data_IF_284818848279
#
_entry.id   IF_284818848279
#
_cell.length_a   1.000
_cell.length_b   1.000
_cell.length_c   1.000
_cell.angle_alpha   90.00
_cell.angle_beta   90.00
_cell.angle_gamma   90.00
#
_symmetry.space_group_name_H-M   'P 1'
#
loop_
_entity.id
_entity.type
_entity.pdbx_description
1 polymer ?
#
# COMPACT_ATOMS: atom_id res chain seq x y z
N UNK A 1 -58.37 -14.93 37.98
CA UNK A 1 -57.81 -15.35 36.97
C UNK A 1 -58.23 -14.35 36.25
N UNK A 2 -57.20 -12.99 36.24
CA UNK A 2 -56.72 -12.42 35.52
C UNK A 2 -56.07 -12.15 34.03
N UNK A 3 -56.64 -11.62 33.00
CA UNK A 3 -55.84 -11.61 31.60
C UNK A 3 -56.25 -9.78 31.44
N UNK A 4 -55.31 -9.27 31.31
CA UNK A 4 -55.02 -7.74 30.93
C UNK A 4 -55.44 -7.49 29.74
N UNK A 5 -56.57 -6.85 29.44
CA UNK A 5 -56.66 -6.52 27.50
C UNK A 5 -55.63 -5.59 26.87
N UNK A 6 -54.66 -5.45 25.90
CA UNK A 6 -53.56 -4.69 25.80
C UNK A 6 -54.64 -3.33 24.84
N UNK A 7 -54.41 -2.65 25.92
CA UNK A 7 -54.62 -1.32 25.06
C UNK A 7 -53.78 -0.18 24.67
N UNK A 8 -54.19 -0.76 22.75
CA UNK A 8 -53.33 -0.09 21.47
C UNK A 8 -53.80 1.49 22.06
N UNK A 9 -52.92 2.10 22.25
CA UNK A 9 -52.95 3.85 22.15
C UNK A 9 -53.33 3.96 20.62
N UNK A 10 -54.24 3.81 20.33
CA UNK A 10 -54.89 4.81 19.16
C UNK A 10 -54.59 5.81 18.80
N UNK A 11 -54.06 6.03 17.60
CA UNK A 11 -53.38 7.63 16.76
C UNK A 11 -54.78 8.75 17.12
N UNK A 12 -54.06 9.53 18.34
CA UNK A 12 -54.67 11.17 18.89
C UNK A 12 -55.42 11.74 17.45
N UNK A 13 -56.64 11.57 18.07
CA UNK A 13 -57.80 12.24 16.98
C UNK A 13 -57.35 14.41 17.33
N UNK A 14 -57.64 14.87 15.76
CA UNK A 14 -57.89 16.25 15.23
C UNK A 14 -58.06 16.95 16.54
N UNK A 15 -59.16 16.89 17.16
CA UNK A 15 -59.38 17.57 18.33
C UNK A 15 -58.89 17.10 19.72
N UNK A 16 -58.33 15.97 20.04
CA UNK A 16 -57.37 15.76 21.27
C UNK A 16 -55.59 16.56 20.93
N UNK A 17 -55.50 16.91 19.24
CA UNK A 17 -54.36 17.59 19.20
C UNK A 17 -54.42 19.25 19.04
N UNK A 18 -55.80 19.48 19.23
CA UNK A 18 -56.08 21.11 18.84
C UNK A 18 -56.34 21.22 20.59
N UNK A 19 -57.08 20.44 21.26
CA UNK A 19 -56.56 20.64 22.74
C UNK A 19 -55.21 20.81 23.59
N UNK A 20 -54.16 19.62 23.26
CA UNK A 20 -53.04 19.86 23.37
C UNK A 20 -52.46 21.34 22.76
N UNK A 21 -52.84 21.74 21.92
CA UNK A 21 -52.34 22.90 21.23
C UNK A 21 -52.72 24.19 22.15
N UNK A 22 -54.32 24.38 22.78
CA UNK A 22 -54.32 25.11 23.53
C UNK A 22 -54.23 25.12 24.95
N UNK A 23 -53.89 23.85 25.39
CA UNK A 23 -52.69 23.68 26.67
C UNK A 23 -51.38 24.40 26.53
N UNK A 24 -50.70 23.99 25.14
CA UNK A 24 -49.86 24.78 25.22
C UNK A 24 -49.52 26.15 24.54
N UNK A 25 -50.58 26.74 24.19
CA UNK A 25 -50.44 28.09 24.25
C UNK A 25 -51.16 28.87 25.55
N UNK A 26 -51.92 28.26 26.68
CA UNK A 26 -52.20 28.66 27.79
C UNK A 26 -50.70 28.62 28.53
N UNK A 27 -50.28 27.60 28.22
CA UNK A 27 -48.39 27.77 29.20
C UNK A 27 -47.67 28.68 28.92
N UNK A 28 -48.17 29.47 27.92
CA UNK A 28 -47.35 30.59 26.92
C UNK A 28 -47.38 31.67 27.97
N UNK A 29 -47.49 31.75 29.44
CA UNK A 29 -46.51 32.61 30.55
C UNK A 29 -45.46 32.08 30.73
N UNK A 30 -44.01 32.63 30.80
CA UNK A 30 -43.45 32.31 31.81
C UNK A 30 -42.32 31.51 31.93
N UNK A 31 -41.49 31.42 30.47
CA UNK A 31 -40.16 31.11 30.51
C UNK A 31 -38.83 32.29 31.13
N UNK A 32 -39.63 33.29 30.79
CA UNK A 32 -38.62 34.61 30.50
C UNK A 32 -39.09 35.06 33.02
N UNK A 33 -40.40 34.75 33.21
CA UNK A 33 -40.43 35.23 34.88
C UNK A 33 -40.13 33.87 35.58
N UNK A 34 -39.69 32.91 35.29
CA UNK A 34 -39.06 31.72 35.79
C UNK A 34 -37.67 32.21 35.80
N UNK A 35 -37.33 32.56 34.32
CA UNK A 35 -35.58 32.90 34.38
C UNK A 35 -35.61 34.35 35.47
N UNK A 36 -36.27 35.15 35.67
CA UNK A 36 -35.98 36.57 36.18
C UNK A 36 -36.05 36.35 37.64
N UNK A 37 -37.21 34.68 38.68
CA UNK A 37 -37.64 34.36 39.33
C UNK A 37 -36.24 33.59 40.23
N UNK A 38 -35.37 32.53 39.16
CA UNK A 38 -34.19 31.98 40.00
C UNK A 38 -32.64 32.61 39.86
N UNK A 39 -33.08 34.02 39.03
CA UNK A 39 -31.63 34.81 39.08
C UNK A 39 -31.74 35.56 40.49
N UNK A 40 -33.13 36.11 40.80
CA UNK A 40 -33.79 36.75 41.95
C UNK A 40 -33.66 35.91 42.96
N UNK A 41 -33.27 34.50 42.73
CA UNK A 41 -32.99 33.83 44.31
C UNK A 41 -31.45 32.94 44.17
N UNK A 42 -30.55 33.93 43.53
CA UNK A 42 -29.30 33.34 43.41
C UNK A 42 -28.73 32.12 43.77
N UNK A 43 -29.37 30.87 42.82
CA UNK A 43 -29.35 29.81 42.43
C UNK A 43 -29.17 29.87 41.14
N UNK A 44 -27.41 29.17 40.78
CA UNK A 44 -27.06 28.83 39.53
C UNK A 44 -28.08 27.77 38.58
N UNK A 45 -28.39 28.13 37.55
CA UNK A 45 -29.22 27.63 36.57
C UNK A 45 -28.45 25.98 36.31
N UNK A 46 -29.83 25.22 36.47
CA UNK A 46 -28.81 24.02 35.43
C UNK A 46 -28.75 24.71 34.34
N UNK A 47 -27.54 24.25 34.19
CA UNK A 47 -27.24 24.34 32.60
C UNK A 47 -27.71 23.24 32.13
N UNK A 48 -28.32 22.99 31.45
CA UNK A 48 -29.03 21.83 30.89
C UNK A 48 -27.94 20.94 30.02
N UNK A 49 -27.57 19.85 30.35
CA UNK A 49 -26.69 18.95 30.04
C UNK A 49 -26.29 18.82 29.20
N UNK A 50 -25.31 19.48 28.42
CA UNK A 50 -25.26 19.66 26.83
C UNK A 50 -25.20 18.17 26.17
N UNK A 51 -26.48 17.90 25.48
CA UNK A 51 -26.10 16.86 24.75
C UNK A 51 -24.91 15.88 23.73
N UNK A 52 -24.16 15.63 24.51
CA UNK A 52 -22.98 15.11 24.15
C UNK A 52 -23.77 14.39 22.79
N UNK A 53 -24.04 14.88 21.84
CA UNK A 53 -24.30 14.22 20.20
C UNK A 53 -23.25 13.14 20.24
N UNK A 54 -23.91 11.40 20.72
CA UNK A 54 -23.56 10.52 20.43
C UNK A 54 -23.11 10.83 18.92
N UNK A 55 -22.19 10.26 18.61
CA UNK A 55 -21.56 10.18 17.44
C UNK A 55 -22.71 8.69 16.46
N UNK A 56 -23.10 9.25 16.72
CA UNK A 56 -24.47 7.80 15.59
C UNK A 56 -23.53 8.11 14.48
N UNK A 57 -23.14 7.21 13.97
CA UNK A 57 -22.42 6.95 12.71
C UNK A 57 -23.53 7.01 11.67
N UNK A 58 -23.46 7.52 10.55
CA UNK A 58 -24.75 7.47 9.18
C UNK A 58 -24.42 6.15 9.27
N UNK A 59 -25.34 5.11 9.14
CA UNK A 59 -25.28 3.76 8.79
C UNK A 59 -24.46 4.05 7.55
N UNK A 60 -24.46 4.73 6.43
CA UNK A 60 -23.88 5.17 5.40
C UNK A 60 -22.23 4.93 5.41
N UNK A 61 -21.86 6.16 6.27
CA UNK A 61 -20.80 6.23 7.33
C UNK A 61 -19.72 5.11 7.48
N UNK A 62 -20.41 3.96 7.98
CA UNK A 62 -20.40 2.58 8.30
C UNK A 62 -20.15 2.18 7.65
N UNK A 63 -20.74 1.73 6.50
CA UNK A 63 -20.76 0.76 5.37
C UNK A 63 -19.48 1.27 4.38
N UNK A 64 -19.64 2.34 4.42
CA UNK A 64 -18.47 2.85 3.42
C UNK A 64 -16.82 2.79 4.69
N UNK A 65 -16.59 2.97 5.57
CA UNK A 65 -15.62 2.44 6.52
C UNK A 65 -14.82 0.84 6.16
N UNK A 66 -16.46 -0.06 6.32
CA UNK A 66 -15.70 -1.29 6.16
C UNK A 66 -15.59 -1.48 5.05
N UNK A 67 -16.36 -1.15 3.73
CA UNK A 67 -15.90 -1.26 2.16
C UNK A 67 -14.43 -0.71 2.04
N UNK A 68 -13.65 0.61 2.75
CA UNK A 68 -12.59 1.01 2.40
C UNK A 68 -11.49 0.02 3.17
N UNK A 69 -11.98 -0.55 4.20
CA UNK A 69 -11.08 -1.18 5.05
C UNK A 69 -11.15 -2.65 4.21
N UNK A 70 -11.91 -3.01 3.79
CA UNK A 70 -11.70 -4.15 3.15
C UNK A 70 -10.84 -4.29 1.63
N UNK A 71 -11.30 -3.15 1.13
CA UNK A 71 -10.31 -2.55 -0.25
C UNK A 71 -9.02 -2.73 0.43
N UNK A 72 -8.66 -1.71 1.48
CA UNK A 72 -7.22 -1.90 1.79
C UNK A 72 -6.51 -3.08 2.36
N UNK A 73 -7.75 -3.97 2.70
CA UNK A 73 -6.82 -5.29 2.79
C UNK A 73 -6.66 -6.23 1.93
N UNK A 74 -7.38 -6.13 0.78
CA UNK A 74 -7.57 -6.90 -0.26
C UNK A 74 -6.18 -6.35 -1.08
N UNK A 75 -6.12 -5.26 -0.84
CA UNK A 75 -4.68 -4.52 -1.75
C UNK A 75 -3.28 -4.95 -1.14
N UNK A 76 -3.03 -4.89 -0.05
CA UNK A 76 -2.03 -5.21 0.83
C UNK A 76 -2.11 -6.44 0.69
N UNK A 77 -2.41 -7.36 0.87
CA UNK A 77 -2.85 -8.87 0.69
C UNK A 77 -2.25 -9.24 -0.30
N UNK A 78 -2.82 -8.66 -1.65
CA UNK A 78 -2.10 -8.63 -2.99
C UNK A 78 -0.81 -8.27 -3.19
N UNK A 79 -0.70 -7.20 -2.77
CA UNK A 79 1.03 -6.72 -2.55
C UNK A 79 1.89 -7.74 -2.21
N UNK A 80 1.28 -7.82 -0.73
CA UNK A 80 2.33 -8.34 0.08
C UNK A 80 2.93 -9.99 -0.23
N UNK A 81 1.41 -10.55 -1.30
CA UNK A 81 1.94 -11.95 -2.01
C UNK A 81 2.61 -11.74 -3.05
N UNK A 82 2.51 -10.94 -3.76
CA UNK A 82 3.39 -10.48 -4.89
C UNK A 82 4.76 -10.33 -4.93
N UNK A 83 5.03 -9.45 -3.81
CA UNK A 83 6.52 -9.50 -3.18
C UNK A 83 6.99 -10.40 -2.63
N UNK A 84 6.50 -11.26 -2.17
CA UNK A 84 7.00 -13.41 -1.56
C UNK A 84 7.25 -13.74 -2.70
N UNK A 85 6.21 -13.84 -3.66
CA UNK A 85 6.62 -14.45 -4.69
C UNK A 85 7.67 -14.09 -5.76
N UNK A 86 8.19 -13.07 -5.66
CA UNK A 86 9.04 -12.40 -6.28
C UNK A 86 10.41 -12.44 -5.79
N UNK A 87 10.24 -12.48 -4.40
CA UNK A 87 11.69 -12.68 -3.65
C UNK A 87 12.12 -14.30 -3.59
N UNK A 88 11.11 -14.98 -3.58
CA UNK A 88 11.39 -16.59 -3.84
C UNK A 88 11.56 -16.64 -5.46
N UNK A 89 11.40 -16.00 -6.25
CA UNK A 89 11.40 -16.36 -7.85
C UNK A 89 12.95 -16.40 -8.18
N UNK A 90 13.12 -17.89 -8.88
CA UNK A 90 14.53 -17.87 -9.61
C UNK A 90 14.45 -18.03 -10.91
N UNK A 91 14.96 -16.95 -11.95
CA UNK A 91 14.17 -17.38 -13.24
C UNK A 91 16.06 -18.01 -13.77
N UNK A 92 15.21 -18.70 -14.59
CA UNK A 92 16.72 -19.15 -15.59
C UNK A 92 15.88 -18.53 -16.93
N UNK A 93 17.59 -18.21 -17.73
CA UNK A 93 17.75 -17.28 -18.41
C UNK A 93 17.66 -18.71 -20.26
N UNK A 94 17.53 -18.06 -20.81
CA UNK A 94 17.32 -18.37 -22.47
C UNK A 94 18.72 -18.19 -23.29
N UNK A 95 19.37 -19.20 -23.63
CA UNK A 95 21.04 -19.03 -24.24
C UNK A 95 21.39 -20.41 -24.72
N UNK A 96 22.84 -20.42 -24.74
CA UNK A 96 23.62 -21.48 -25.07
C UNK A 96 23.35 -22.57 -24.13
N UNK A 97 23.49 -22.29 -23.54
CA UNK A 97 22.99 -23.08 -21.77
C UNK A 97 22.29 -22.88 -20.89
N UNK A 98 21.72 -23.54 -20.26
CA UNK A 98 20.77 -23.20 -19.16
C UNK A 98 21.31 -23.11 -17.49
N UNK A 99 22.57 -22.54 -17.84
CA UNK A 99 23.28 -22.11 -16.90
C UNK A 99 23.13 -20.91 -15.79
N UNK A 100 22.28 -19.81 -16.59
CA UNK A 100 22.48 -18.53 -15.89
C UNK A 100 20.94 -18.48 -15.42
N UNK A 101 21.32 -18.16 -14.02
CA UNK A 101 20.24 -18.17 -13.15
C UNK A 101 20.45 -16.18 -12.77
N UNK A 102 18.82 -16.16 -12.48
CA UNK A 102 18.76 -14.68 -11.50
C UNK A 102 17.72 -14.14 -10.91
N UNK A 103 18.03 -13.62 -9.46
CA UNK A 103 16.37 -13.65 -8.93
C UNK A 103 16.70 -12.42 -8.04
N UNK A 104 15.66 -11.76 -7.28
CA UNK A 104 15.65 -11.37 -6.28
C UNK A 104 16.14 -11.24 -4.86
N UNK A 105 16.28 -12.30 -4.25
CA UNK A 105 17.04 -12.88 -2.75
C UNK A 105 18.28 -13.73 -3.15
N UNK A 106 18.87 -14.21 -2.44
CA UNK A 106 19.89 -15.12 -2.78
C UNK A 106 20.00 -15.79 -0.88
N UNK A 107 19.55 -16.92 -1.05
CA UNK A 107 19.53 -17.62 0.22
C UNK A 107 21.44 -17.82 1.22
N UNK A 108 21.44 -17.08 2.40
CA UNK A 108 22.89 -17.13 2.89
C UNK A 108 23.24 -15.90 2.14
N UNK A 109 23.17 -14.75 1.22
CA UNK A 109 23.92 -14.19 1.09
C UNK A 109 23.46 -12.41 1.24
N UNK A 110 23.89 -11.88 2.79
CA UNK A 110 23.36 -10.82 3.20
C UNK A 110 23.40 -9.54 1.85
N UNK A 111 24.81 -9.91 1.45
CA UNK A 111 25.07 -8.34 0.22
C UNK A 111 23.74 -7.89 -0.72
N UNK A 112 22.85 -9.30 -1.08
CA UNK A 112 21.94 -9.13 -1.76
C UNK A 112 20.74 -9.29 -0.97
N UNK A 113 20.35 -9.43 -0.10
CA UNK A 113 19.06 -9.01 0.49
C UNK A 113 18.67 -7.65 0.80
N UNK A 114 20.20 -6.80 0.92
CA UNK A 114 19.53 -5.01 0.35
C UNK A 114 19.28 -4.75 -0.31
N UNK A 115 19.34 -5.69 -1.62
CA UNK A 115 19.54 -5.02 -2.84
C UNK A 115 18.01 -5.36 -3.45
N UNK A 116 17.12 -4.38 -4.24
CA UNK A 116 16.13 -4.47 -4.61
C UNK A 116 15.85 -3.30 -5.44
N UNK A 117 15.27 -3.79 -6.83
CA UNK A 117 14.97 -2.99 -8.31
C UNK A 117 13.58 -3.37 -8.14
N UNK A 118 12.64 -2.59 -8.92
CA UNK A 118 11.52 -2.92 -9.63
C UNK A 118 11.66 -3.95 -11.15
N UNK A 119 12.59 -3.56 -11.48
CA UNK A 119 12.86 -3.75 -13.06
C UNK A 119 14.30 -4.80 -13.19
N UNK A 120 15.40 -4.76 -12.43
CA UNK A 120 16.12 -5.53 -12.95
C UNK A 120 16.34 -6.70 -11.63
N UNK A 121 17.04 -7.95 -11.92
CA UNK A 121 17.05 -8.54 -10.81
C UNK A 121 18.06 -8.16 -9.83
N UNK A 122 18.05 -8.78 -8.18
CA UNK A 122 19.07 -7.90 -7.15
C UNK A 122 20.36 -8.60 -7.48
N UNK A 123 20.52 -9.84 -8.29
CA UNK A 123 21.62 -11.41 -8.43
C UNK A 123 22.01 -11.65 -9.57
N UNK A 124 22.67 -12.43 -10.30
CA UNK A 124 23.29 -12.90 -11.29
C UNK A 124 23.72 -14.00 -11.15
N UNK A 125 23.72 -15.47 -11.62
CA UNK A 125 24.68 -16.23 -11.66
C UNK A 125 24.96 -16.62 -13.13
N UNK A 126 25.91 -16.40 -13.09
CA UNK A 126 26.66 -16.07 -14.93
C UNK A 126 28.53 -16.88 -14.37
N UNK A 127 28.89 -18.31 -14.80
CA UNK A 127 30.21 -18.49 -14.87
C UNK A 127 30.78 -18.95 -13.89
N UNK A 128 29.79 -19.82 -13.15
CA UNK A 128 29.90 -20.26 -11.50
C UNK A 128 30.33 -19.17 -10.57
N UNK A 129 29.87 -17.72 -10.93
CA UNK A 129 29.93 -16.61 -10.26
C UNK A 129 28.77 -15.90 -9.53
N UNK A 130 28.62 -15.58 -8.92
CA UNK A 130 26.77 -14.66 -8.75
C UNK A 130 27.52 -12.84 -8.40
N UNK A 131 27.02 -12.33 -9.40
CA UNK A 131 27.43 -11.28 -9.28
C UNK A 131 25.93 -10.32 -8.98
N UNK A 132 26.01 -9.19 -8.26
CA UNK A 132 24.92 -8.50 -7.56
C UNK A 132 24.79 -7.08 -8.22
N UNK A 133 23.32 -6.35 -8.48
CA UNK A 133 23.24 -5.78 -8.93
C UNK A 133 23.75 -4.38 -7.93
N UNK A 134 24.40 -3.58 -8.92
CA UNK A 134 25.22 -2.39 -8.56
C UNK A 134 24.30 -0.64 -8.56
N UNK A 135 24.48 0.01 -8.50
CA UNK A 135 24.07 1.87 -8.58
C UNK A 135 24.91 2.12 -9.87
N UNK A 136 25.20 1.73 -10.73
CA UNK A 136 26.06 2.06 -11.50
C UNK A 136 25.40 1.72 -12.99
N UNK A 137 25.01 2.75 -14.02
CA UNK A 137 24.91 2.29 -15.51
C UNK A 137 25.91 2.86 -16.12
N UNK A 138 26.24 1.93 -17.17
CA UNK A 138 27.07 2.15 -18.16
C UNK A 138 26.14 2.03 -19.61
N UNK A 139 26.44 2.83 -20.23
CA UNK A 139 26.37 3.85 -21.57
C UNK A 139 27.10 2.26 -22.37
N UNK A 140 25.71 1.87 -23.26
CA UNK A 140 25.88 0.82 -24.40
C UNK A 140 26.55 1.58 -25.86
N UNK A 141 27.22 1.32 -26.51
CA UNK A 141 27.25 2.29 -27.09
C UNK A 141 26.50 0.99 -28.46
N UNK A 142 26.15 1.19 -29.50
CA UNK A 142 26.00 0.85 -31.42
C UNK A 142 27.67 0.78 -31.42
N UNK A 143 28.54 -0.19 -31.65
CA UNK A 143 29.98 -0.27 -31.74
C UNK A 143 30.36 -0.03 -33.39
N UNK A 144 30.67 1.44 -33.47
CA UNK A 144 31.65 1.61 -34.83
C UNK A 144 32.97 2.10 -34.41
N UNK A 145 33.28 2.47 -33.31
CA UNK A 145 34.66 3.69 -32.49
C UNK A 145 35.14 3.12 -31.21
N UNK A 146 34.44 2.03 -30.61
CA UNK A 146 34.96 1.85 -29.20
C UNK A 146 34.83 -0.03 -28.71
N UNK A 147 35.72 -0.80 -28.01
CA UNK A 147 35.30 -1.78 -27.56
C UNK A 147 34.11 -1.89 -26.84
N UNK A 148 32.99 -1.91 -26.82
CA UNK A 148 32.20 -1.82 -26.31
C UNK A 148 31.83 -3.29 -25.37
N UNK A 149 30.72 -3.41 -24.53
CA UNK A 149 30.43 -4.86 -24.07
C UNK A 149 29.92 -5.68 -24.95
N UNK A 150 30.79 -7.22 -24.96
CA UNK A 150 30.38 -8.20 -25.62
C UNK A 150 28.97 -8.93 -25.01
N UNK A 151 28.31 -9.37 -26.57
CA UNK A 151 26.99 -10.25 -26.04
C UNK A 151 27.49 -11.10 -25.62
N UNK A 152 26.72 -11.74 -24.25
CA UNK A 152 26.78 -13.34 -23.93
C UNK A 152 25.74 -14.10 -24.89
N UNK A 153 25.57 -13.77 -25.67
CA UNK A 153 23.96 -14.61 -26.00
C UNK A 153 22.68 -15.07 -25.18
N UNK A 154 22.76 -14.67 -23.60
CA UNK A 154 21.79 -15.27 -22.84
C UNK A 154 20.80 -13.78 -22.68
N UNK A 155 19.73 -14.23 -22.68
CA UNK A 155 18.47 -13.36 -22.37
C UNK A 155 17.81 -13.50 -21.71
N UNK A 156 17.10 -12.95 -20.80
CA UNK A 156 15.53 -12.81 -19.90
C UNK A 156 14.70 -12.32 -20.21
N UNK A 157 13.45 -12.82 -20.94
CA UNK A 157 12.45 -11.67 -21.65
C UNK A 157 12.64 -10.97 -22.47
N UNK A 158 13.32 -9.88 -22.23
CA UNK A 158 14.06 -9.18 -22.91
C UNK A 158 15.12 -8.60 -23.03
N UNK A 159 15.41 -8.68 -21.73
CA UNK A 159 16.58 -8.31 -21.23
C UNK A 159 17.31 -8.91 -21.48
N UNK A 160 19.23 -8.43 -21.80
CA UNK A 160 20.52 -8.94 -22.45
C UNK A 160 21.17 -8.90 -21.76
N UNK A 161 22.16 -9.86 -21.33
CA UNK A 161 23.68 -10.03 -20.89
C UNK A 161 24.36 -9.50 -21.61
N UNK A 162 25.39 -8.93 -21.32
CA UNK A 162 26.59 -8.14 -21.93
C UNK A 162 27.49 -8.62 -20.95
N UNK A 163 28.79 -9.06 -21.47
CA UNK A 163 30.27 -9.21 -21.19
C UNK A 163 31.07 -8.26 -20.49
N UNK A 164 31.18 -7.19 -19.74
CA UNK A 164 32.24 -6.39 -20.08
C UNK A 164 33.71 -6.86 -20.00
N UNK A 165 34.29 -6.82 -21.08
CA UNK A 165 35.52 -6.66 -21.35
C UNK A 165 36.94 -5.85 -21.27
N UNK A 166 36.25 -4.80 -21.08
CA UNK A 166 37.18 -3.58 -21.27
C UNK A 166 36.49 -2.59 -20.30
N UNK A 167 37.25 -2.91 -18.79
CA UNK A 167 37.03 -2.43 -18.14
C UNK A 167 38.43 -1.15 -17.30
N UNK A 168 37.84 -0.27 -17.29
CA UNK A 168 39.17 0.99 -16.85
C UNK A 168 40.30 0.75 -15.70
N UNK A 169 39.50 -0.52 -15.21
CA UNK A 169 40.32 -1.21 -14.09
C UNK A 169 41.19 -2.24 -14.09
N UNK A 170 40.98 -2.77 -15.20
CA UNK A 170 41.48 -4.14 -15.82
C UNK A 170 40.70 -5.89 -14.95
N UNK A 171 39.36 -5.14 -14.71
CA UNK A 171 38.41 -6.06 -13.86
C UNK A 171 37.68 -6.49 -15.33
N UNK A 172 38.46 -7.09 -15.82
CA UNK A 172 37.79 -8.20 -17.12
C UNK A 172 37.29 -9.12 -16.65
N UNK A 173 35.58 -9.28 -16.71
CA UNK A 173 34.90 -10.59 -16.20
C UNK A 173 34.70 -10.36 -14.58
N UNK A 174 34.77 -9.74 -14.21
CA UNK A 174 34.38 -9.36 -12.84
C UNK A 174 33.06 -8.17 -12.80
N UNK A 175 32.32 -8.03 -13.94
CA UNK A 175 31.28 -7.30 -13.89
C UNK A 175 30.22 -7.56 -15.63
N UNK A 176 29.50 -7.63 -15.18
CA UNK A 176 28.35 -8.16 -16.53
C UNK A 176 27.23 -7.15 -16.42
N UNK A 177 26.47 -7.03 -17.47
CA UNK A 177 26.10 -5.87 -17.99
C UNK A 177 24.21 -5.97 -18.47
N UNK A 178 23.56 -5.88 -17.63
CA UNK A 178 21.89 -6.18 -18.21
C UNK A 178 21.11 -4.94 -18.64
N UNK A 179 20.83 -5.44 -20.21
CA UNK A 179 20.67 -4.27 -21.57
C UNK A 179 19.23 -4.68 -21.46
N UNK A 180 17.87 -3.40 -21.38
CA UNK A 180 16.57 -3.47 -21.66
C UNK A 180 17.21 -2.99 -23.30
N UNK A 181 16.29 -3.80 -24.13
CA UNK A 181 16.00 -2.96 -25.97
C UNK A 181 15.75 -1.98 -25.91
N UNK A 182 15.23 -1.37 -25.29
CA UNK A 182 14.96 0.03 -25.87
C UNK A 182 16.18 1.53 -25.17
N UNK A 183 17.26 0.80 -24.40
CA UNK A 183 17.81 1.63 -23.24
C UNK A 183 19.10 1.70 -23.93
N UNK A 184 19.81 2.10 -24.16
CA UNK A 184 21.16 3.27 -24.60
C UNK A 184 22.49 2.77 -22.96
N UNK A 185 21.62 2.45 -22.10
CA UNK A 185 22.66 2.38 -20.93
C UNK A 185 22.40 0.98 -20.23
N UNK A 186 23.12 0.28 -19.96
CA UNK A 186 22.81 -1.25 -19.25
C UNK A 186 22.98 -0.95 -17.66
N UNK A 187 22.49 -1.35 -16.92
CA UNK A 187 22.62 -1.91 -15.58
C UNK A 187 24.27 -2.54 -15.27
N UNK A 188 24.69 -2.27 -14.29
CA UNK A 188 25.92 -3.15 -14.21
C UNK A 188 25.89 -3.63 -13.09
N UNK A 189 26.11 -4.99 -13.42
CA UNK A 189 26.38 -5.97 -12.00
C UNK A 189 27.62 -6.26 -11.20
N UNK A 190 28.21 -6.53 -10.52
CA UNK A 190 29.60 -6.81 -9.92
C UNK A 190 29.67 -8.35 -9.13
N UNK A 191 30.41 -8.52 -9.20
CA UNK A 191 30.94 -10.15 -8.51
C UNK A 191 31.23 -9.99 -7.29
N UNK A 192 30.05 -10.96 -6.34
CA UNK A 192 30.16 -11.01 -4.87
C UNK A 192 30.80 -12.00 -4.49
N UNK A 193 32.22 -12.03 -4.37
CA UNK A 193 33.12 -13.43 -4.09
C UNK A 193 32.38 -14.33 -2.92
N UNK A 194 32.06 -13.60 -2.22
CA UNK A 194 31.66 -14.19 -0.87
C UNK A 194 30.00 -14.98 -1.07
N UNK A 195 29.43 -14.92 -2.15
CA UNK A 195 28.27 -15.83 -2.34
C UNK A 195 27.99 -16.67 -3.73
N UNK A 196 27.65 -17.87 -3.18
CA UNK A 196 27.67 -19.14 -4.39
C UNK A 196 26.05 -19.18 -4.72
#
# INVERSE_FOLDING_TARGET
MVERGSRSRGRPTVEERAAQRERLSSDGSDRYARLILALRQGRPEPMGRERSYPLRWHPIARKLLIAAITIAIAYLSVRVGLDLIRERRIDTWAGPDTTVQSGQRLAGCPAIDSLNDNVFPSWIRYGGRVYALGNQLRPVVDSRSSPGPAESGYTLGEMRLLLDNDTPAGRSRDIVILVLPTSRAGQVFRVVPDCT
#
